data_IF_706131592851
#
_entry.id   IF_706131592851
#
_cell.length_a   1.000
_cell.length_b   1.000
_cell.length_c   1.000
_cell.angle_alpha   90.00
_cell.angle_beta   90.00
_cell.angle_gamma   90.00
#
_symmetry.space_group_name_H-M   'P 1'
#
loop_
_entity.id
_entity.type
_entity.pdbx_description
1 polymer ?
#
# COMPACT_ATOMS: atom_id res chain seq x y z
N UNK A 1 22.65 6.72 17.65
CA UNK A 1 21.35 6.53 17.82
C UNK A 1 20.90 6.76 16.60
N UNK A 2 20.37 5.86 15.18
CA UNK A 2 19.18 5.89 14.63
C UNK A 2 17.81 5.87 15.19
N UNK A 3 17.28 7.44 14.63
CA UNK A 3 15.49 7.20 15.12
C UNK A 3 14.62 6.94 13.75
N UNK A 4 14.19 5.98 14.05
CA UNK A 4 13.19 5.11 13.19
C UNK A 4 11.50 5.35 13.19
N UNK A 5 11.34 5.94 12.68
CA UNK A 5 9.57 6.52 12.19
C UNK A 5 9.02 5.16 11.34
N UNK A 6 7.53 4.87 12.37
CA UNK A 6 6.70 4.25 11.20
C UNK A 6 5.44 4.54 11.26
N UNK A 7 4.47 4.90 10.48
CA UNK A 7 2.83 4.95 9.63
C UNK A 7 2.92 3.90 9.36
N UNK A 8 1.50 3.12 10.71
CA UNK A 8 1.32 1.99 10.31
C UNK A 8 -0.62 2.07 10.95
N UNK A 9 -1.43 1.25 10.09
CA UNK A 9 -2.54 0.65 11.06
C UNK A 9 -2.40 0.46 12.46
N UNK A 10 -3.27 0.44 13.24
CA UNK A 10 -2.68 -0.10 14.68
C UNK A 10 -2.33 -1.19 15.10
N UNK A 11 -1.15 -0.85 15.46
CA UNK A 11 -0.26 -1.63 16.16
C UNK A 11 -1.19 -3.04 17.17
N UNK A 12 -1.81 -2.51 17.56
CA UNK A 12 -2.62 -3.60 18.70
C UNK A 12 -3.59 -4.16 17.78
N UNK A 13 -3.78 -4.47 16.04
CA UNK A 13 -4.65 -5.15 15.87
C UNK A 13 -3.91 -6.56 14.86
N UNK A 14 -2.98 -6.08 15.00
CA UNK A 14 -1.72 -6.83 13.87
C UNK A 14 -1.51 -8.31 14.38
N UNK A 15 -1.50 -9.25 13.16
CA UNK A 15 -0.89 -10.86 13.42
C UNK A 15 0.89 -10.86 13.38
N UNK A 16 1.60 -10.76 14.39
CA UNK A 16 2.68 -10.87 14.92
C UNK A 16 3.16 -12.29 14.18
N UNK A 17 2.66 -13.27 13.74
CA UNK A 17 3.51 -13.99 13.10
C UNK A 17 3.17 -13.66 11.48
N UNK A 18 2.68 -13.05 11.10
CA UNK A 18 2.82 -12.81 9.80
C UNK A 18 2.69 -11.10 9.39
N UNK A 19 2.90 -10.26 10.39
CA UNK A 19 3.06 -9.13 9.78
C UNK A 19 4.34 -8.27 9.88
N UNK A 20 4.90 -7.95 8.56
CA UNK A 20 6.02 -7.98 8.03
C UNK A 20 6.49 -5.87 9.15
N UNK A 21 5.78 -5.71 9.01
CA UNK A 21 5.91 -4.58 9.36
C UNK A 21 6.82 -4.99 10.95
N UNK A 22 5.64 -5.59 11.84
CA UNK A 22 6.49 -6.13 12.56
C UNK A 22 7.72 -6.79 13.15
N UNK A 23 8.08 -7.45 11.70
CA UNK A 23 9.33 -8.00 11.93
C UNK A 23 10.33 -6.86 11.38
N UNK A 24 9.83 -6.00 10.94
CA UNK A 24 11.13 -4.76 10.49
C UNK A 24 11.40 -4.34 11.89
N UNK A 25 10.60 -3.63 12.74
CA UNK A 25 10.60 -3.35 13.97
C UNK A 25 11.69 -3.81 15.20
N UNK A 26 11.04 -5.30 15.34
CA UNK A 26 11.86 -5.79 15.99
C UNK A 26 13.35 -6.11 15.19
N UNK A 27 13.65 -6.21 14.49
CA UNK A 27 15.04 -6.01 14.05
C UNK A 27 15.68 -4.58 13.99
N UNK A 28 14.71 -3.56 13.75
CA UNK A 28 15.43 -2.23 14.06
C UNK A 28 15.83 -2.04 15.45
N UNK A 29 14.93 -2.29 16.45
CA UNK A 29 15.03 -2.74 18.03
C UNK A 29 16.52 -3.40 18.19
N UNK A 30 16.75 -4.76 17.63
CA UNK A 30 17.51 -5.81 17.77
C UNK A 30 19.07 -4.45 17.43
N UNK A 31 19.08 -4.11 16.39
CA UNK A 31 20.22 -3.06 16.29
C UNK A 31 20.36 -1.57 16.99
N UNK A 32 19.28 -2.03 17.83
CA UNK A 32 19.44 -0.13 19.09
C UNK A 32 18.75 1.05 18.54
N UNK A 33 17.65 1.16 17.23
CA UNK A 33 17.35 2.05 16.58
C UNK A 33 16.47 2.56 17.82
N UNK A 34 16.19 3.34 17.99
CA UNK A 34 15.10 4.18 19.00
C UNK A 34 13.35 4.41 17.59
N UNK A 35 12.57 3.67 18.28
CA UNK A 35 11.03 3.79 17.78
C UNK A 35 10.04 4.22 17.74
N UNK A 36 9.60 5.21 16.59
CA UNK A 36 8.74 6.30 16.91
C UNK A 36 7.40 5.85 16.54
N UNK A 37 6.34 5.10 17.09
CA UNK A 37 5.27 4.64 16.73
C UNK A 37 4.06 6.46 15.97
N UNK A 38 3.48 5.93 14.95
CA UNK A 38 2.49 6.90 14.43
C UNK A 38 1.51 6.77 13.50
N UNK A 39 0.14 6.70 13.70
CA UNK A 39 -1.03 6.39 13.42
C UNK A 39 -1.15 8.10 11.63
N UNK A 40 -1.98 7.35 11.19
CA UNK A 40 -2.37 8.53 10.15
C UNK A 40 -2.87 9.67 10.77
N UNK A 41 -3.64 9.86 11.65
CA UNK A 41 -4.41 10.97 12.66
C UNK A 41 -3.20 11.62 13.56
N UNK A 42 -1.90 10.82 13.34
CA UNK A 42 -1.12 11.45 14.28
C UNK A 42 -0.14 12.47 13.42
N UNK A 43 -0.17 12.50 12.30
CA UNK A 43 0.67 13.36 11.00
C UNK A 43 0.01 14.43 10.50
N UNK A 44 0.29 15.77 11.07
CA UNK A 44 -0.10 17.28 10.32
C UNK A 44 1.31 18.14 9.68
N UNK A 45 0.32 18.99 9.41
CA UNK A 45 1.49 20.25 8.57
C UNK A 45 0.77 21.16 9.87
N UNK A 46 2.13 21.93 10.13
CA UNK A 46 1.40 23.68 10.58
C UNK A 46 2.77 24.75 9.73
N UNK A 47 2.06 25.64 8.94
CA UNK A 47 3.50 26.44 8.12
C UNK A 47 3.92 25.81 7.25
N UNK A 48 3.91 24.48 6.71
CA UNK A 48 4.54 23.89 5.94
C UNK A 48 5.65 22.66 6.50
N UNK A 49 5.65 22.61 7.79
CA UNK A 49 6.46 22.14 8.48
C UNK A 49 6.07 20.84 8.69
N UNK A 50 6.33 19.61 8.48
CA UNK A 50 6.28 17.99 8.87
C UNK A 50 5.94 18.13 10.23
N UNK A 51 4.75 17.37 11.17
CA UNK A 51 5.16 17.00 12.46
C UNK A 51 4.48 16.00 12.47
N UNK A 52 4.07 15.05 13.89
CA UNK A 52 3.39 14.38 14.33
C UNK A 52 3.70 14.29 15.86
N UNK A 53 2.26 13.51 16.48
CA UNK A 53 2.69 13.30 17.73
C UNK A 53 3.21 11.82 17.56
N UNK A 54 4.34 11.59 18.09
CA UNK A 54 4.75 10.04 18.17
C UNK A 54 4.56 9.85 19.20
N UNK A 55 5.02 8.38 19.82
CA UNK A 55 5.16 7.05 20.79
C UNK A 55 5.76 6.44 20.58
N UNK A 56 6.92 7.02 21.60
CA UNK A 56 7.99 5.66 21.60
C UNK A 56 7.72 4.48 21.69
N UNK A 57 8.04 3.41 21.06
CA UNK A 57 7.58 2.10 20.86
C UNK A 57 8.80 0.99 21.02
N UNK A 58 8.56 0.59 22.16
CA UNK A 58 9.30 -1.21 22.28
C UNK A 58 8.58 -1.91 21.83
N UNK A 59 9.05 -3.44 21.29
CA UNK A 59 8.30 -4.51 20.72
C UNK A 59 8.87 -5.87 20.87
N UNK A 60 8.39 -6.90 21.50
CA UNK A 60 8.73 -7.67 21.32
C UNK A 60 8.06 -9.08 21.53
N UNK A 61 8.41 -10.11 20.76
CA UNK A 61 7.71 -11.52 20.14
C UNK A 61 6.97 -12.11 21.31
N UNK A 62 6.07 -11.69 22.06
CA UNK A 62 5.14 -12.37 22.98
C UNK A 62 3.72 -11.68 22.37
N UNK A 63 2.43 -12.83 22.48
CA UNK A 63 1.38 -12.74 21.74
C UNK A 63 0.45 -12.30 22.84
N UNK A 64 1.25 -12.34 24.13
CA UNK A 64 0.34 -11.71 25.27
C UNK A 64 0.03 -9.90 25.16
N UNK A 65 1.29 -9.57 24.92
CA UNK A 65 1.90 -8.08 25.06
C UNK A 65 2.66 -8.24 23.73
N UNK A 66 3.00 -7.82 22.51
CA UNK A 66 4.15 -7.75 21.52
C UNK A 66 4.65 -6.25 21.52
N UNK A 67 3.72 -5.16 22.07
CA UNK A 67 4.84 -3.38 21.59
C UNK A 67 4.17 -3.29 23.42
N UNK A 68 4.69 -2.20 23.52
CA UNK A 68 4.27 -1.12 24.94
C UNK A 68 5.29 0.56 24.01
N UNK A 69 4.26 1.61 25.12
CA UNK A 69 4.81 2.40 24.60
C UNK A 69 5.31 3.32 26.29
N UNK A 70 6.49 3.73 25.43
CA UNK A 70 7.56 4.11 26.67
C UNK A 70 7.13 5.95 27.09
N UNK A 71 7.03 6.78 26.29
CA UNK A 71 6.72 8.15 26.00
C UNK A 71 5.95 8.53 24.73
N UNK A 72 5.74 9.42 25.34
CA UNK A 72 5.07 10.49 23.97
C UNK A 72 5.51 11.50 24.29
N UNK A 73 5.64 12.18 22.41
CA UNK A 73 5.93 13.43 22.30
C UNK A 73 5.30 14.41 20.88
N UNK A 74 5.42 15.40 20.45
CA UNK A 74 4.98 16.10 19.28
C UNK A 74 6.39 16.50 19.06
N UNK A 75 6.66 16.07 17.94
CA UNK A 75 8.00 17.06 17.04
C UNK A 75 7.82 16.69 15.55
N UNK A 76 8.62 17.36 15.01
CA UNK A 76 8.77 17.96 13.47
C UNK A 76 9.57 16.22 12.83
N UNK A 77 9.00 15.87 11.88
CA UNK A 77 9.16 14.56 11.66
C UNK A 77 10.86 14.91 10.79
N UNK A 78 11.08 16.00 10.60
CA UNK A 78 12.81 16.07 10.04
C UNK A 78 13.83 15.90 11.17
N UNK A 79 13.39 15.57 12.62
CA UNK A 79 13.91 15.06 14.02
C UNK A 79 14.46 13.75 13.74
N UNK A 80 13.43 12.72 12.87
CA UNK A 80 13.84 11.28 12.52
C UNK A 80 14.68 11.12 11.46
N UNK A 81 15.85 10.06 11.04
CA UNK A 81 16.88 9.55 10.27
C UNK A 81 15.53 9.19 9.25
N UNK A 82 14.60 8.30 9.62
CA UNK A 82 14.04 7.26 8.53
C UNK A 82 12.69 6.99 8.94
N UNK A 83 11.43 7.37 8.11
CA UNK A 83 10.04 6.68 8.29
C UNK A 83 9.35 5.98 7.27
N UNK A 84 9.34 4.21 7.81
CA UNK A 84 9.10 3.44 7.27
C UNK A 84 7.36 4.13 7.37
N UNK A 85 6.80 4.40 5.56
CA UNK A 85 5.07 4.41 5.29
C UNK A 85 4.74 2.81 5.39
N UNK A 86 4.16 2.43 6.31
CA UNK A 86 3.51 0.80 6.06
C UNK A 86 1.79 0.85 6.19
N UNK A 87 1.28 1.99 6.12
CA UNK A 87 -0.05 1.75 5.49
C UNK A 87 -0.82 1.16 5.13
N UNK A 88 -1.44 0.16 5.46
CA UNK A 88 -2.41 -0.77 4.33
C UNK A 88 -2.98 0.16 3.51
N UNK A 89 -3.07 0.05 2.31
CA UNK A 89 -4.23 -0.18 1.27
C UNK A 89 -5.60 0.23 1.47
N UNK A 90 -6.75 0.90 1.38
CA UNK A 90 -6.51 1.12 0.08
C UNK A 90 -5.72 2.63 -0.22
N UNK A 91 -5.23 2.88 -1.43
CA UNK A 91 -4.82 3.97 -1.72
C UNK A 91 -5.53 5.09 -2.25
N UNK A 92 -6.38 6.07 -1.38
CA UNK A 92 -7.34 7.04 -1.41
C UNK A 92 -6.96 8.29 -0.83
N UNK A 93 -7.76 9.23 -0.98
CA UNK A 93 -7.22 10.62 -0.84
C UNK A 93 -6.64 10.97 0.31
N UNK A 94 -6.73 10.07 1.54
CA UNK A 94 -5.78 10.54 2.57
C UNK A 94 -4.43 10.01 3.04
N UNK A 95 -4.58 8.89 1.97
CA UNK A 95 -3.29 8.50 1.46
C UNK A 95 -2.58 9.10 0.83
N UNK A 96 -2.56 9.67 0.16
CA UNK A 96 -2.38 10.88 -0.83
C UNK A 96 -1.99 12.02 -0.19
N UNK A 97 -2.52 12.49 0.74
CA UNK A 97 -2.52 13.44 1.93
C UNK A 97 -1.07 13.63 2.73
N UNK A 98 -1.32 12.48 3.55
CA UNK A 98 0.18 11.80 4.31
C UNK A 98 1.25 11.78 3.17
N UNK A 99 1.47 11.67 2.22
CA UNK A 99 2.73 11.65 1.35
C UNK A 99 3.18 13.14 1.26
N UNK A 100 2.02 14.01 0.82
CA UNK A 100 2.68 15.31 1.18
C UNK A 100 2.92 15.91 2.27
N UNK A 101 2.68 15.44 3.35
CA UNK A 101 3.64 15.63 4.72
C UNK A 101 4.49 14.85 4.87
N UNK A 102 4.95 13.03 4.74
CA UNK A 102 6.29 12.92 4.04
C UNK A 102 6.91 13.14 3.28
N UNK A 103 6.65 14.01 2.36
CA UNK A 103 7.53 14.56 1.38
C UNK A 103 8.02 16.00 1.96
N UNK A 104 7.13 16.64 2.39
CA UNK A 104 7.89 18.08 3.18
C UNK A 104 9.01 17.50 4.83
N UNK A 105 9.14 16.26 5.07
CA UNK A 105 10.23 15.89 5.88
C UNK A 105 11.48 15.44 5.08
N UNK A 106 11.09 14.72 3.83
CA UNK A 106 12.01 14.16 2.94
C UNK A 106 12.95 15.32 2.39
N UNK A 107 12.26 16.60 2.10
CA UNK A 107 12.81 17.79 1.84
C UNK A 107 13.89 18.66 2.73
N UNK A 108 13.83 17.93 4.07
CA UNK A 108 14.61 18.01 5.57
C UNK A 108 15.61 17.48 5.76
N UNK A 109 15.47 16.10 5.00
CA UNK A 109 16.71 15.00 5.13
C UNK A 109 16.36 13.80 5.33
N UNK A 110 14.70 13.64 5.73
CA UNK A 110 14.53 12.30 6.47
C UNK A 110 14.45 11.19 5.05
N UNK A 111 14.61 10.39 5.55
CA UNK A 111 14.90 9.13 4.82
C UNK A 111 13.32 8.71 4.56
N UNK A 112 12.17 8.84 3.82
CA UNK A 112 11.42 8.57 3.21
C UNK A 112 11.31 6.79 2.85
N UNK A 113 10.77 5.88 3.01
CA UNK A 113 10.35 4.26 2.73
C UNK A 113 9.07 4.14 2.31
N UNK A 114 8.42 3.95 1.30
CA UNK A 114 9.05 4.24 0.60
C UNK A 114 8.78 5.78 -0.59
N UNK A 115 9.73 6.29 -0.97
CA UNK A 115 9.31 7.63 -1.52
C UNK A 115 7.98 8.12 -1.91
N UNK A 116 7.39 9.60 -1.14
CA UNK A 116 6.50 9.77 -1.69
C UNK A 116 5.83 9.95 -2.76
N UNK A 117 6.64 10.62 -3.51
CA UNK A 117 6.39 10.78 -5.19
C UNK A 117 6.13 9.25 -5.98
N UNK A 118 6.92 8.54 -5.50
CA UNK A 118 6.84 7.15 -6.25
C UNK A 118 5.90 7.01 -5.55
N UNK A 119 5.39 6.70 -4.73
CA UNK A 119 3.96 6.04 -4.19
C UNK A 119 2.54 6.74 -4.90
N UNK A 120 3.04 8.11 -5.30
CA UNK A 120 1.64 8.80 -5.86
C UNK A 120 1.83 8.11 -7.62
N UNK A 121 2.95 8.30 -7.92
CA UNK A 121 3.40 7.60 -9.60
C UNK A 121 2.87 6.33 -9.39
N UNK A 122 3.84 5.50 -9.21
CA UNK A 122 3.95 3.55 -9.23
C UNK A 122 2.57 3.21 -8.66
N UNK A 123 0.97 3.20 -9.35
CA UNK A 123 0.07 2.82 -9.00
C UNK A 123 0.01 0.77 -9.05
N UNK A 124 -0.33 0.41 -7.76
CA UNK A 124 -0.09 -0.98 -7.72
C UNK A 124 -0.82 -1.76 -9.75
N UNK A 125 -1.73 -1.57 -9.96
CA UNK A 125 -2.11 -1.87 -11.27
C UNK A 125 -1.48 -1.10 -12.67
N UNK A 126 -1.70 0.36 -12.43
CA UNK A 126 -1.56 0.82 -13.43
C UNK A 126 0.03 0.94 -14.10
N UNK A 127 1.19 1.12 -12.87
CA UNK A 127 2.52 1.36 -13.02
C UNK A 127 3.21 0.11 -13.83
N UNK A 128 2.19 -1.27 -14.13
CA UNK A 128 2.40 -2.42 -15.18
C UNK A 128 2.39 -1.64 -16.78
N UNK A 129 1.56 -0.83 -17.09
CA UNK A 129 1.50 -0.29 -18.54
C UNK A 129 2.73 0.83 -18.39
N UNK A 130 3.78 0.49 -18.10
CA UNK A 130 5.29 1.08 -18.24
C UNK A 130 6.13 -0.14 -18.39
N UNK A 131 5.69 -1.13 -18.39
CA UNK A 131 6.57 -2.55 -19.08
C UNK A 131 4.95 -3.63 -19.91
N UNK A 132 4.76 -3.14 -20.57
CA UNK A 132 3.86 -3.73 -21.40
C UNK A 132 4.10 -4.96 -21.76
N UNK A 133 5.39 -5.12 -22.62
CA UNK A 133 6.27 -6.04 -22.98
C UNK A 133 6.04 -7.39 -21.89
N UNK A 134 5.95 -7.37 -20.36
CA UNK A 134 6.15 -8.30 -19.41
C UNK A 134 4.58 -8.57 -18.70
N UNK A 135 3.56 -7.83 -19.44
CA UNK A 135 2.18 -7.75 -19.14
C UNK A 135 1.62 -8.37 -19.85
N UNK A 136 0.11 -9.53 -19.73
CA UNK A 136 -0.71 -9.99 -20.34
C UNK A 136 -1.58 -8.35 -21.21
N UNK A 137 -2.23 -8.60 -22.15
CA UNK A 137 -3.11 -8.16 -23.18
C UNK A 137 -4.08 -6.95 -21.70
N UNK A 138 -3.61 -5.71 -21.39
CA UNK A 138 -4.60 -4.92 -20.67
C UNK A 138 -5.28 -3.94 -20.82
N UNK A 139 -6.69 -3.92 -20.45
CA UNK A 139 -7.63 -2.77 -20.96
C UNK A 139 -7.79 -1.94 -19.90
N UNK A 140 -7.71 -0.67 -19.94
CA UNK A 140 -8.01 0.13 -19.13
C UNK A 140 -9.13 1.54 -19.43
N UNK A 141 -10.27 0.83 -18.52
CA UNK A 141 -11.38 1.61 -19.64
C UNK A 141 -12.78 1.97 -18.67
N UNK A 142 -13.62 2.72 -18.91
CA UNK A 142 -15.00 3.33 -18.31
C UNK A 142 -15.90 2.79 -19.24
N UNK A 143 -15.52 2.29 -20.41
CA UNK A 143 -16.41 1.82 -21.19
C UNK A 143 -17.07 0.39 -21.57
N UNK A 144 -18.19 0.39 -21.02
CA UNK A 144 -18.92 -1.16 -21.36
C UNK A 144 -18.13 -1.50 -23.01
N UNK A 145 -18.51 -0.93 -24.05
CA UNK A 145 -18.58 -1.10 -25.66
C UNK A 145 -17.30 -1.64 -25.35
N UNK A 146 -16.32 -0.58 -25.44
CA UNK A 146 -14.69 -1.61 -24.81
C UNK A 146 -14.36 -2.92 -24.63
N UNK A 147 -14.73 -2.82 -23.29
CA UNK A 147 -14.74 -4.18 -22.46
C UNK A 147 -15.66 -5.47 -23.50
N UNK A 148 -16.49 -5.22 -23.70
CA UNK A 148 -16.80 -6.08 -24.78
C UNK A 148 -16.49 -6.68 -25.61
N UNK A 149 -15.83 -4.93 -26.56
CA UNK A 149 -15.22 -5.77 -27.42
C UNK A 149 -13.74 -6.72 -27.37
N UNK A 150 -12.98 -5.90 -25.85
CA UNK A 150 -11.51 -6.72 -25.66
C UNK A 150 -12.08 -8.32 -24.95
N UNK A 151 -13.29 -8.50 -24.69
CA UNK A 151 -13.71 -10.12 -24.06
C UNK A 151 -13.94 -10.70 -25.56
N UNK A 152 -14.47 -9.68 -26.82
CA UNK A 152 -14.67 -11.06 -27.99
C UNK A 152 -13.32 -11.19 -28.45
N UNK A 153 -12.32 -10.52 -28.26
CA UNK A 153 -10.73 -10.78 -28.73
C UNK A 153 -10.26 -11.78 -28.27
N UNK A 154 -10.07 -12.07 -26.69
CA UNK A 154 -9.61 -12.05 -25.85
C UNK A 154 -10.69 -14.01 -25.68
N UNK A 155 -9.80 -15.16 -25.24
CA UNK A 155 -10.27 -16.11 -25.00
C UNK A 155 -10.63 -15.94 -23.68
N UNK A 156 -9.77 -15.83 -22.39
CA UNK A 156 -10.46 -15.88 -21.25
C UNK A 156 -9.86 -14.19 -20.59
N UNK A 157 -10.59 -13.56 -20.20
CA UNK A 157 -10.56 -12.64 -19.22
C UNK A 157 -10.71 -12.29 -17.98
N UNK A 158 -9.94 -11.21 -17.34
CA UNK A 158 -10.09 -11.28 -15.98
C UNK A 158 -10.30 -9.48 -15.52
N UNK A 159 -11.44 -9.30 -15.04
CA UNK A 159 -12.03 -7.67 -14.69
C UNK A 159 -11.80 -8.35 -13.13
N UNK A 160 -11.13 -6.61 -13.12
CA UNK A 160 -10.72 -6.16 -11.85
C UNK A 160 -10.77 -4.74 -11.30
N UNK A 161 -11.72 -4.43 -10.34
CA UNK A 161 -12.07 -3.14 -10.18
C UNK A 161 -10.55 -2.40 -9.33
N UNK A 162 -9.95 -1.00 -9.95
CA UNK A 162 -9.36 -0.04 -9.42
C UNK A 162 -8.70 -0.39 -8.03
N UNK A 163 -9.49 0.53 -7.29
CA UNK A 163 -9.36 0.69 -5.80
C UNK A 163 -9.22 -0.42 -4.86
N UNK A 164 -9.18 -1.59 -5.26
CA UNK A 164 -9.05 -3.06 -4.60
C UNK A 164 -8.23 -3.58 -4.67
N UNK A 165 -7.25 -4.01 -3.65
CA UNK A 165 -6.01 -4.11 -2.91
C UNK A 165 -6.59 -5.76 -2.79
N UNK A 166 -5.14 -7.23 -3.05
CA UNK A 166 -5.27 -8.20 -2.33
C UNK A 166 -6.46 -9.09 -3.45
N UNK A 167 -6.74 -9.25 -4.88
CA UNK A 167 -7.54 -10.22 -5.28
C UNK A 167 -8.88 -10.32 -4.68
N UNK A 168 -9.29 -9.65 -4.23
CA UNK A 168 -10.76 -9.19 -3.84
C UNK A 168 -11.39 -8.75 -4.76
N UNK A 169 -12.21 -8.90 -5.46
CA UNK A 169 -13.03 -8.83 -6.96
C UNK A 169 -12.55 -8.73 -7.98
N UNK A 170 -11.88 -9.70 -8.61
CA UNK A 170 -11.61 -10.61 -10.06
C UNK A 170 -13.18 -11.24 -9.86
N UNK A 171 -13.28 -10.60 -11.47
CA UNK A 171 -14.46 -11.76 -12.06
C UNK A 171 -13.74 -12.28 -13.09
N UNK A 172 -14.03 -13.77 -13.62
CA UNK A 172 -13.40 -14.21 -14.34
C UNK A 172 -14.14 -14.33 -15.34
N UNK A 173 -14.52 -13.84 -16.28
CA UNK A 173 -15.24 -14.12 -17.60
C UNK A 173 -14.46 -15.36 -18.88
N UNK A 174 -15.47 -16.57 -18.94
CA UNK A 174 -15.11 -17.05 -19.87
C UNK A 174 -15.56 -17.09 -21.10
N UNK A 175 -15.17 -16.81 -22.59
CA UNK A 175 -16.64 -16.90 -23.62
C UNK A 175 -16.83 -18.70 -23.76
N UNK A 176 -18.22 -18.76 -23.62
CA UNK A 176 -19.04 -19.40 -24.07
C UNK A 176 -18.63 -20.45 -25.24
N UNK A 177 -18.38 -21.27 -25.51
CA UNK A 177 -18.40 -21.87 -26.72
C UNK A 177 -19.63 -21.28 -27.58
N UNK A 178 -19.74 -21.46 -28.34
CA UNK A 178 -20.92 -21.43 -29.50
C UNK A 178 -21.10 -22.54 -29.51
N UNK A 179 -22.79 -23.57 -29.11
CA UNK A 179 -22.96 -24.67 -29.06
C UNK A 179 -22.58 -24.87 -31.01
N UNK A 180 -21.94 -26.20 -31.23
CA UNK A 180 -21.73 -26.71 -32.59
C UNK A 180 -23.13 -26.75 -33.30
N UNK A 181 -23.70 -26.10 -33.93
CA UNK A 181 -24.53 -26.19 -34.93
C UNK A 181 -24.70 -27.83 -35.31
N UNK A 182 -25.20 -28.61 -34.73
CA UNK A 182 -25.59 -30.27 -35.48
C UNK A 182 -25.77 -29.47 -36.60
N UNK A 183 -24.73 -29.75 -38.00
CA UNK A 183 -25.28 -29.87 -39.48
C UNK A 183 -25.88 -31.72 -39.48
N UNK A 184 -27.08 -31.97 -38.91
CA UNK A 184 -27.35 -32.81 -39.72
C UNK A 184 -28.59 -32.66 -40.49
N UNK A 185 -28.63 -32.96 -41.92
CA UNK A 185 -29.37 -33.05 -42.63
C UNK A 185 -30.97 -33.67 -42.63
N UNK A 186 -31.77 -32.91 -43.14
CA UNK A 186 -33.29 -33.84 -43.31
C UNK A 186 -33.29 -34.94 -44.44
N UNK A 187 -33.69 -35.83 -43.93
CA UNK A 187 -33.44 -37.18 -44.62
C UNK A 187 -35.48 -37.90 -44.37
#
# INVERSE_FOLDING_TARGET
MIKLGIVMDPIANINIKKDSSFAMLLEAQRRGYELHYMEMGDLYLINGEARAHTRTLNVKQNYEEWFSFVGEQDLPLADLDVILMRKDPPFDTEFIYATYILERAEEKGTLIVNKPQSLRDCNEKLFTAWFSDLTPETLVTRNKAQLKAFWRNTATSFLSRWTVWAARRFSRERRRSKPRRDCRNPD
#
